data_IF_841021090464
#
_entry.id   IF_841021090464
#
_cell.length_a   1.000
_cell.length_b   1.000
_cell.length_c   1.000
_cell.angle_alpha   90.00
_cell.angle_beta   90.00
_cell.angle_gamma   90.00
#
_symmetry.space_group_name_H-M   'P 1'
#
loop_
_entity.id
_entity.type
_entity.pdbx_description
1 polymer ?
#
# COMPACT_ATOMS: atom_id res chain seq x y z
N UNK A 1 -3.72 -13.86 -30.18
CA UNK A 1 -2.31 -13.81 -30.16
C UNK A 1 -1.95 -12.90 -28.74
N UNK A 2 -0.76 -13.29 -27.95
CA UNK A 2 -0.10 -12.58 -27.24
C UNK A 2 1.25 -12.65 -27.40
N UNK A 3 1.48 -11.28 -26.93
CA UNK A 3 3.54 -11.72 -27.52
C UNK A 3 3.68 -11.70 -25.61
N UNK A 4 4.86 -11.82 -25.87
CA UNK A 4 5.93 -12.13 -24.70
C UNK A 4 5.56 -10.63 -23.64
N UNK A 5 5.78 -9.01 -24.30
CA UNK A 5 6.02 -8.23 -23.41
C UNK A 5 3.88 -7.97 -23.10
N UNK A 6 3.16 -8.73 -23.91
CA UNK A 6 1.83 -8.32 -23.63
C UNK A 6 1.36 -9.40 -21.77
N UNK A 7 1.93 -10.76 -22.15
CA UNK A 7 2.07 -11.42 -20.83
C UNK A 7 2.64 -10.77 -19.40
N UNK A 8 3.87 -9.61 -19.75
CA UNK A 8 4.25 -9.13 -18.53
C UNK A 8 3.70 -8.26 -17.36
N UNK A 9 2.54 -7.62 -17.80
CA UNK A 9 2.36 -6.71 -17.77
C UNK A 9 1.09 -7.40 -16.41
N UNK A 10 0.38 -8.56 -16.99
CA UNK A 10 -1.17 -9.20 -16.31
C UNK A 10 -0.10 -9.77 -15.26
N UNK A 11 1.14 -10.74 -15.42
CA UNK A 11 1.56 -10.96 -14.79
C UNK A 11 2.02 -10.79 -13.68
N UNK A 12 2.99 -9.27 -13.35
CA UNK A 12 3.18 -8.41 -12.15
C UNK A 12 1.87 -8.22 -11.77
N UNK A 13 0.87 -7.84 -12.05
CA UNK A 13 -0.01 -7.71 -11.76
C UNK A 13 -0.80 -8.62 -10.92
N UNK A 14 -0.50 -9.70 -11.06
CA UNK A 14 -1.11 -11.45 -10.54
C UNK A 14 -1.11 -11.38 -9.11
N UNK A 15 -0.48 -10.88 -7.94
CA UNK A 15 -0.02 -10.56 -6.52
C UNK A 15 0.61 -12.47 -6.53
N UNK A 16 1.30 -12.85 -7.43
CA UNK A 16 2.04 -14.24 -7.20
C UNK A 16 1.00 -15.25 -7.28
N UNK A 17 0.03 -15.23 -8.26
CA UNK A 17 -1.37 -16.13 -8.07
C UNK A 17 -1.79 -16.67 -9.66
N UNK A 18 -1.08 -17.59 -10.15
CA UNK A 18 -1.50 -18.24 -11.24
C UNK A 18 -3.35 -18.03 -11.51
N UNK A 19 -3.87 -18.22 -10.73
CA UNK A 19 -5.07 -17.90 -11.04
C UNK A 19 -5.82 -16.63 -11.46
N UNK A 20 -5.09 -15.56 -11.07
CA UNK A 20 -4.85 -14.10 -10.90
C UNK A 20 -4.18 -13.99 -11.63
N UNK A 21 -3.25 -14.26 -12.49
CA UNK A 21 -2.62 -14.01 -13.76
C UNK A 21 -3.31 -14.60 -15.17
N UNK A 22 -4.16 -15.65 -15.11
CA UNK A 22 -4.98 -16.00 -16.20
C UNK A 22 -6.49 -15.69 -16.25
N UNK A 23 -6.74 -15.33 -15.17
CA UNK A 23 -7.98 -14.15 -14.75
C UNK A 23 -7.99 -13.11 -15.59
N UNK A 24 -6.47 -12.33 -15.26
CA UNK A 24 -6.54 -10.88 -15.84
C UNK A 24 -6.46 -10.72 -17.18
N UNK A 25 -5.24 -12.32 -18.02
CA UNK A 25 -5.18 -12.46 -19.11
C UNK A 25 -6.20 -12.59 -19.86
N UNK A 26 -6.97 -13.82 -19.76
CA UNK A 26 -8.85 -13.19 -20.24
C UNK A 26 -9.42 -12.54 -20.23
N UNK A 27 -9.47 -11.30 -19.36
CA UNK A 27 -10.06 -10.05 -19.74
C UNK A 27 -9.53 -9.08 -20.32
N UNK A 28 -8.11 -9.39 -20.38
CA UNK A 28 -7.29 -8.77 -21.14
C UNK A 28 -7.26 -9.26 -22.84
N UNK A 29 -7.19 -10.65 -22.92
CA UNK A 29 -7.78 -11.11 -24.07
C UNK A 29 -9.21 -10.70 -24.96
N UNK A 30 -9.88 -11.05 -24.03
CA UNK A 30 -11.45 -10.21 -24.32
C UNK A 30 -11.56 -8.33 -24.20
N UNK A 31 -10.89 -7.92 -23.72
CA UNK A 31 -10.60 -6.17 -23.99
C UNK A 31 -9.46 -6.23 -25.78
N UNK A 32 -8.89 -7.04 -25.88
CA UNK A 32 -7.94 -7.37 -27.00
C UNK A 32 -9.00 -7.33 -28.50
N UNK A 33 -10.02 -8.34 -28.34
CA UNK A 33 -10.66 -8.38 -29.20
C UNK A 33 -11.74 -7.57 -29.76
N UNK A 34 -11.62 -6.76 -28.76
CA UNK A 34 -12.95 -5.79 -28.61
C UNK A 34 -12.14 -4.05 -29.39
N UNK A 35 -11.35 -4.24 -29.03
CA UNK A 35 -10.51 -2.47 -29.05
C UNK A 35 -9.41 -2.82 -29.75
N UNK A 36 -8.47 -3.96 -29.70
CA UNK A 36 -7.04 -4.69 -30.46
C UNK A 36 -6.62 -5.33 -31.19
N UNK A 37 -7.73 -5.73 -32.56
CA UNK A 37 -7.47 -6.44 -33.74
C UNK A 37 -7.00 -7.91 -32.73
N UNK A 38 -7.47 -8.41 -31.46
CA UNK A 38 -6.98 -9.85 -31.04
C UNK A 38 -5.76 -10.09 -30.61
N UNK A 39 -4.94 -9.10 -30.49
CA UNK A 39 -3.43 -9.48 -29.90
C UNK A 39 -3.23 -8.87 -28.79
N UNK A 40 -2.77 -8.94 -27.86
CA UNK A 40 -2.74 -8.61 -26.42
C UNK A 40 -1.12 -8.58 -26.21
N UNK A 41 -0.55 -7.31 -27.32
CA UNK A 41 0.84 -6.35 -26.83
C UNK A 41 1.02 -5.35 -26.10
N UNK A 42 2.07 -5.04 -24.97
CA UNK A 42 2.22 -3.99 -23.89
C UNK A 42 0.81 -3.02 -23.59
N UNK A 43 0.80 -2.45 -25.03
CA UNK A 43 -0.19 -1.49 -25.03
C UNK A 43 -1.63 -1.62 -24.29
N UNK A 44 -2.19 -2.84 -25.60
CA UNK A 44 -3.24 -3.33 -24.82
C UNK A 44 -3.56 -4.10 -23.56
N UNK A 45 -2.31 -4.60 -23.32
CA UNK A 45 -2.59 -4.93 -21.91
C UNK A 45 -2.68 -4.28 -21.09
N UNK A 46 -2.15 -2.74 -20.78
CA UNK A 46 -2.21 -1.97 -20.01
C UNK A 46 -3.15 -1.30 -20.00
N UNK A 47 -3.94 -1.09 -21.21
CA UNK A 47 -5.04 -0.69 -21.25
C UNK A 47 -6.32 -1.50 -20.42
N UNK A 48 -5.76 -2.32 -20.91
CA UNK A 48 -7.30 -3.74 -20.41
C UNK A 48 -7.22 -3.53 -18.47
N UNK A 49 -5.75 -3.35 -18.07
CA UNK A 49 -5.35 -3.18 -16.91
C UNK A 49 -6.16 -1.88 -16.26
N UNK A 50 -6.03 -0.76 -16.94
CA UNK A 50 -6.65 0.28 -16.54
C UNK A 50 -7.69 0.27 -16.98
N UNK A 51 -8.57 -0.03 -17.33
CA UNK A 51 -9.83 -0.16 -17.81
C UNK A 51 -10.23 -1.31 -16.48
N UNK A 52 -9.67 -2.18 -16.00
CA UNK A 52 -10.22 -2.98 -14.82
C UNK A 52 -9.68 -2.26 -13.04
N UNK A 53 -9.28 -0.70 -13.42
CA UNK A 53 -9.13 -0.30 -12.39
C UNK A 53 -8.04 -0.70 -11.44
N UNK A 54 -6.83 -1.99 -12.38
CA UNK A 54 -5.68 -2.29 -11.62
C UNK A 54 -4.76 -1.27 -11.91
N UNK A 55 -3.99 -1.39 -10.53
CA UNK A 55 -2.98 -0.52 -10.94
C UNK A 55 -1.06 -1.40 -11.04
N UNK A 56 -0.33 -0.39 -11.33
CA UNK A 56 1.42 -1.01 -11.76
C UNK A 56 1.67 -2.32 -10.44
N UNK A 57 0.66 -2.13 -9.05
CA UNK A 57 0.99 -3.01 -7.89
C UNK A 57 0.40 -4.35 -7.96
N UNK A 58 -0.79 -4.04 -9.12
CA UNK A 58 -1.93 -4.99 -9.02
C UNK A 58 -2.97 -4.97 -7.62
N UNK A 59 -3.21 -3.41 -7.70
CA UNK A 59 -4.02 -2.89 -6.48
C UNK A 59 -5.34 -2.78 -7.13
N UNK A 60 -6.58 -3.45 -6.98
CA UNK A 60 -8.09 -2.86 -7.18
C UNK A 60 -8.13 -1.61 -6.58
N UNK A 61 -10.02 -1.47 -7.02
CA UNK A 61 -10.16 -0.08 -6.51
C UNK A 61 -10.83 -0.35 -4.57
N UNK A 62 -10.58 -1.27 -4.05
CA UNK A 62 -11.07 -1.77 -2.63
C UNK A 62 -9.69 -1.65 -2.25
N UNK A 63 -8.72 -2.61 -2.78
CA UNK A 63 -7.44 -2.48 -1.75
C UNK A 63 -6.75 -1.03 -1.69
N UNK A 64 -7.10 0.01 -2.66
CA UNK A 64 -6.59 1.75 -2.38
C UNK A 64 -7.88 2.25 -1.60
N UNK A 65 -8.90 1.90 -1.43
CA UNK A 65 -10.14 2.42 -0.62
C UNK A 65 -9.85 2.11 0.86
N UNK A 66 -9.08 0.56 1.04
CA UNK A 66 -8.95 0.34 2.20
C UNK A 66 -7.44 1.31 2.77
N UNK A 67 -6.53 0.85 2.05
CA UNK A 67 -5.24 2.47 2.71
C UNK A 67 -5.72 3.67 2.41
N UNK A 68 -6.91 3.71 1.50
CA UNK A 68 -6.99 5.73 2.14
C UNK A 68 -7.74 5.81 3.26
N UNK A 69 -8.91 4.70 3.21
CA UNK A 69 -9.44 4.62 4.13
C UNK A 69 -9.02 4.99 6.04
N UNK A 70 -7.70 4.00 6.10
CA UNK A 70 -6.61 3.65 7.24
C UNK A 70 -6.19 5.43 7.11
N UNK A 71 -5.68 6.05 6.06
CA UNK A 71 -4.85 7.22 6.25
C UNK A 71 -5.72 8.09 6.44
N UNK A 72 -6.59 8.66 5.67
CA UNK A 72 -7.93 9.78 5.80
C UNK A 72 -8.51 9.40 6.99
N UNK A 73 -9.18 8.61 7.15
CA UNK A 73 -10.23 8.53 8.73
C UNK A 73 -9.03 8.25 9.93
N UNK A 74 -8.33 7.78 9.96
CA UNK A 74 -7.69 6.93 11.08
C UNK A 74 -5.80 7.68 11.38
N UNK A 75 -5.75 8.18 10.19
CA UNK A 75 -4.06 9.26 10.44
C UNK A 75 -3.13 8.10 10.34
N UNK A 76 -3.44 6.92 8.93
CA UNK A 76 -2.54 5.89 9.06
C UNK A 76 -2.24 4.39 10.18
N UNK A 77 -3.05 4.81 10.83
CA UNK A 77 -3.57 3.84 11.74
C UNK A 77 -3.06 4.03 13.30
N UNK A 78 -3.25 3.09 13.99
CA UNK A 78 -3.72 1.78 14.41
C UNK A 78 -5.37 2.20 13.97
N UNK A 79 -6.18 1.15 13.21
CA UNK A 79 -7.51 0.37 13.31
C UNK A 79 -7.97 -0.58 13.42
N UNK A 80 -8.90 -1.03 14.15
CA UNK A 80 -9.34 -2.30 14.18
C UNK A 80 -9.91 -3.11 13.07
N UNK A 81 -10.23 -3.95 12.63
CA UNK A 81 -10.65 -5.02 11.84
C UNK A 81 -11.96 -4.66 11.40
N UNK A 82 -12.62 -4.85 12.46
CA UNK A 82 -14.34 -4.45 11.93
C UNK A 82 -14.25 -3.11 12.03
N UNK A 83 -13.72 -2.08 12.48
CA UNK A 83 -13.84 -0.66 11.80
C UNK A 83 -13.50 -0.09 10.65
N UNK A 84 -12.32 -0.92 10.08
CA UNK A 84 -11.67 -0.80 8.63
C UNK A 84 -13.16 -1.20 8.00
N UNK A 85 -13.57 -2.62 8.27
CA UNK A 85 -14.43 -3.33 7.25
C UNK A 85 -15.73 -2.00 7.34
N UNK A 86 -16.20 -2.09 8.12
CA UNK A 86 -17.60 -0.58 8.51
C UNK A 86 -17.02 0.33 7.40
N UNK A 87 -16.02 1.02 7.34
CA UNK A 87 -15.28 2.41 7.20
C UNK A 87 -15.34 1.49 5.44
N UNK A 88 -15.01 0.46 5.08
CA UNK A 88 -14.63 0.50 3.02
C UNK A 88 -16.32 -0.27 2.86
N UNK A 89 -17.24 -0.41 3.73
CA UNK A 89 -18.41 -0.87 3.38
C UNK A 89 -18.09 -2.61 2.69
N UNK A 90 -17.40 -3.35 3.54
CA UNK A 90 -16.87 -4.79 2.94
C UNK A 90 -16.90 -5.74 4.99
N UNK A 91 -17.16 -7.08 4.39
CA UNK A 91 -17.24 -7.79 5.94
C UNK A 91 -15.16 -8.05 6.14
N UNK A 92 -15.29 -8.31 7.77
CA UNK A 92 -14.30 -8.35 8.32
C UNK A 92 -13.50 -9.31 7.92
N UNK A 93 -13.81 -10.52 7.30
CA UNK A 93 -13.64 -12.27 7.12
C UNK A 93 -12.74 -11.83 5.71
N UNK A 94 -13.48 -11.10 4.45
CA UNK A 94 -13.20 -10.38 3.65
C UNK A 94 -11.93 -9.53 3.18
N UNK A 95 -12.12 -9.16 3.98
CA UNK A 95 -10.52 -8.18 4.33
C UNK A 95 -9.50 -9.09 4.91
N UNK A 96 -9.76 -9.75 6.04
CA UNK A 96 -8.77 -10.52 6.40
C UNK A 96 -7.97 -11.60 5.58
N UNK A 97 -8.65 -12.02 5.01
CA UNK A 97 -8.38 -13.64 3.83
C UNK A 97 -7.79 -13.01 2.98
N UNK A 98 -8.28 -12.04 2.19
CA UNK A 98 -8.42 -11.97 0.75
C UNK A 98 -7.50 -10.27 0.68
N UNK A 99 -7.51 -9.85 1.12
CA UNK A 99 -6.89 -8.14 0.91
C UNK A 99 -5.71 -8.13 1.69
N UNK A 100 -5.66 -8.24 3.10
CA UNK A 100 -4.70 -8.06 4.00
C UNK A 100 -3.32 -8.90 3.70
N UNK A 101 -3.52 -10.16 3.21
CA UNK A 101 -2.18 -11.09 2.60
C UNK A 101 -1.54 -10.45 2.33
N UNK A 102 -2.33 -9.76 0.95
CA UNK A 102 -1.01 -9.02 -0.18
C UNK A 102 -0.84 -7.79 0.26
N UNK A 103 -1.45 -7.05 0.87
CA UNK A 103 -1.18 -5.45 1.10
C UNK A 103 -0.22 -5.89 2.20
N UNK A 104 0.34 -6.64 2.91
CA UNK A 104 1.63 -6.63 4.20
C UNK A 104 2.40 -7.43 2.79
N UNK A 105 2.11 -8.48 2.23
CA UNK A 105 3.38 -9.19 1.63
C UNK A 105 4.13 -8.04 0.54
N UNK A 106 3.27 -6.85 0.21
CA UNK A 106 4.47 -6.01 -0.54
C UNK A 106 4.21 -5.09 0.47
N UNK A 107 4.41 -5.13 1.56
CA UNK A 107 4.88 -3.82 2.40
C UNK A 107 3.72 -2.78 2.79
N UNK A 108 2.79 -2.40 2.70
CA UNK A 108 1.76 -1.27 2.55
C UNK A 108 0.94 -1.30 3.59
N UNK A 109 1.01 -2.38 4.40
CA UNK A 109 0.29 -2.20 5.52
C UNK A 109 0.85 -2.92 6.42
N UNK A 110 0.69 -3.33 7.83
CA UNK A 110 1.58 -3.40 9.08
C UNK A 110 0.34 -3.97 9.95
N UNK A 111 0.25 -5.17 10.42
CA UNK A 111 -0.62 -5.89 11.59
C UNK A 111 0.39 -5.66 13.02
N UNK A 112 -0.11 -4.89 13.62
CA UNK A 112 -0.12 -4.31 14.91
C UNK A 112 -0.66 -4.92 16.32
N UNK A 113 -0.50 -5.66 17.78
CA UNK A 113 -1.28 -5.44 18.30
C UNK A 113 -2.71 -4.81 18.40
N UNK A 114 -2.29 -3.64 18.05
CA UNK A 114 -3.49 -2.39 18.44
C UNK A 114 -4.18 -2.04 16.70
N UNK A 115 -3.98 -3.09 16.19
CA UNK A 115 -5.21 -2.74 14.58
C UNK A 115 -3.55 -2.82 13.85
N UNK A 116 -4.42 -2.23 12.54
CA UNK A 116 -3.97 -1.99 10.96
C UNK A 116 -3.38 -1.04 10.79
N UNK A 117 -2.03 -0.59 10.27
CA UNK A 117 -1.80 0.51 10.35
C UNK A 117 -0.78 0.37 8.86
N UNK A 118 -1.06 1.51 8.20
CA UNK A 118 -0.57 1.99 7.04
C UNK A 118 0.87 1.83 6.77
N UNK A 119 1.82 1.44 6.03
CA UNK A 119 3.33 1.79 5.38
C UNK A 119 3.68 3.21 5.03
N UNK A 120 5.24 4.01 5.11
CA UNK A 120 5.41 4.80 4.29
C UNK A 120 5.61 4.61 2.74
N UNK A 121 5.75 3.07 2.75
CA UNK A 121 5.46 2.34 0.89
C UNK A 121 4.18 2.90 0.24
N UNK A 122 3.48 2.67 1.41
CA UNK A 122 1.95 2.89 0.99
C UNK A 122 1.50 4.23 0.66
N UNK A 123 2.28 5.40 1.79
CA UNK A 123 1.68 6.87 1.45
C UNK A 123 2.45 7.01 0.11
N UNK A 124 3.79 6.31 -0.01
CA UNK A 124 4.46 7.19 -1.69
C UNK A 124 3.73 6.35 -2.96
N UNK A 125 3.23 5.39 -3.30
CA UNK A 125 2.34 4.47 -4.02
C UNK A 125 1.03 6.05 -3.98
N UNK A 126 0.33 5.48 -2.98
CA UNK A 126 -0.80 6.78 -3.27
C UNK A 126 -0.52 8.07 -3.53
N UNK A 127 0.46 8.84 -3.64
CA UNK A 127 1.08 9.68 -3.50
C UNK A 127 0.98 10.70 -2.73
N UNK A 128 0.63 10.46 -1.29
CA UNK A 128 0.27 11.05 -0.43
C UNK A 128 1.06 11.59 0.79
N UNK A 129 0.66 12.63 1.24
CA UNK A 129 1.93 13.21 2.52
C UNK A 129 1.84 12.25 3.74
N UNK A 130 2.96 11.50 4.33
CA UNK A 130 2.72 11.15 5.98
C UNK A 130 3.04 12.20 6.63
N UNK A 131 2.39 12.52 7.07
CA UNK A 131 2.67 13.61 8.42
C UNK A 131 2.66 12.96 9.64
N UNK A 132 2.86 11.59 9.73
CA UNK A 132 3.90 11.03 11.08
C UNK A 132 4.62 11.39 11.15
N UNK A 133 5.70 11.71 10.26
CA UNK A 133 7.08 12.53 9.95
C UNK A 133 6.92 13.62 10.14
N UNK A 134 6.78 14.19 11.01
CA UNK A 134 6.96 15.74 11.40
C UNK A 134 8.18 15.44 12.14
N UNK A 135 9.26 16.03 11.73
CA UNK A 135 10.30 16.06 13.03
C UNK A 135 9.69 16.69 14.08
N UNK A 136 9.19 16.06 15.47
CA UNK A 136 9.37 16.85 16.51
C UNK A 136 10.36 16.01 16.87
N UNK A 137 11.34 17.44 17.45
CA UNK A 137 12.31 17.89 18.14
C UNK A 137 13.85 16.33 18.79
N UNK A 138 14.31 16.02 17.77
CA UNK A 138 15.51 15.39 18.29
C UNK A 138 16.43 16.75 18.86
N UNK A 139 16.23 17.42 19.99
CA UNK A 139 16.57 18.80 20.47
C UNK A 139 16.27 19.08 21.31
N UNK A 140 15.85 17.99 22.55
CA UNK A 140 15.59 18.07 24.02
C UNK A 140 15.98 17.27 24.81
N UNK A 141 16.95 17.03 24.86
CA UNK A 141 17.77 15.47 25.68
C UNK A 141 19.46 16.09 25.68
N UNK A 142 20.08 17.03 25.47
CA UNK A 142 21.39 17.47 25.65
C UNK A 142 21.70 18.42 27.04
N UNK A 143 21.20 19.13 27.44
CA UNK A 143 21.37 19.90 28.37
C UNK A 143 21.25 19.75 30.27
N UNK A 144 21.14 18.23 30.65
CA UNK A 144 20.80 18.07 31.76
C UNK A 144 22.25 17.64 32.65
N UNK A 145 23.24 17.43 32.06
CA UNK A 145 24.82 16.99 32.64
C UNK A 145 25.88 18.44 32.10
N UNK A 146 25.52 19.37 32.28
CA UNK A 146 26.87 20.41 31.90
C UNK A 146 26.36 21.74 33.45
N UNK A 147 25.98 21.49 34.39
CA UNK A 147 26.14 21.93 35.63
C UNK A 147 26.43 21.48 36.78
N UNK A 148 27.62 21.31 37.02
CA UNK A 148 28.06 21.10 38.42
C UNK A 148 29.62 20.78 38.84
N UNK A 149 30.51 21.11 38.25
CA UNK A 149 32.07 21.60 38.92
C UNK A 149 32.05 22.92 38.21
N UNK A 150 31.97 23.78 39.27
CA UNK A 150 33.62 24.65 39.83
C UNK A 150 33.01 25.64 40.95
N UNK A 151 33.19 25.48 42.31
CA UNK A 151 33.59 26.38 42.87
C UNK A 151 33.85 25.94 44.14
N UNK A 152 35.65 25.68 44.53
CA UNK A 152 36.41 25.58 45.79
C UNK A 152 37.52 25.00 45.64
N UNK A 153 38.19 26.29 45.64
CA UNK A 153 39.45 26.39 45.57
C UNK A 153 39.96 27.82 45.84
N UNK A 154 40.23 28.31 47.45
CA UNK A 154 41.12 29.47 47.80
C UNK A 154 40.57 30.18 49.18
N UNK A 155 41.41 29.67 50.06
CA UNK A 155 42.25 30.11 50.67
C UNK A 155 42.45 29.69 51.93
N UNK A 156 43.65 29.66 52.59
CA UNK A 156 44.82 30.43 53.15
C UNK A 156 45.31 28.83 54.29
#
# INVERSE_FOLDING_TARGET
>A
ACTDDGSLAPARCSRGTPRVANRLLKRARDFAQVKGGGVIDAQTAQMALQHMEIDAQGLDQLDRSVLRGIIEMYGGGPVGLDTLAATVGEESITLEDVYEPYLMQIGFLSRTPRGRCVTRLAYEHLGLRDNRQSPRDSTAQLDIFSTSVESGEKTE
#
